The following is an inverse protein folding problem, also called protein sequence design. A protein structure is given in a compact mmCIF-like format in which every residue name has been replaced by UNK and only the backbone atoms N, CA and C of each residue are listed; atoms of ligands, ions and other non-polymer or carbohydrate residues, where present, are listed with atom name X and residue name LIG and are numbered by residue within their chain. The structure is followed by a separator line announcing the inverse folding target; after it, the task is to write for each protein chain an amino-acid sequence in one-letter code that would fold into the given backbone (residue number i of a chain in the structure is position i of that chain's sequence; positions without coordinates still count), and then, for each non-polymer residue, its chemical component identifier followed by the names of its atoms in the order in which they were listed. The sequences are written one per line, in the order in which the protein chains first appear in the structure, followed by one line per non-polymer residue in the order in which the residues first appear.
data_IF_016336979379
#
_entry.id   IF_016336979379
#
_cell.length_a   1.000
_cell.length_b   1.000
_cell.length_c   1.000
_cell.angle_alpha   90.00
_cell.angle_beta   90.00
_cell.angle_gamma   90.00
#
_symmetry.space_group_name_H-M   'P 1'
#
loop_
_entity.id
_entity.type
_entity.pdbx_description
1 polymer ?
#
# COMPACT_ATOMS: atom_id res chain seq x y z
N UNK A 1 -12.52 -11.41 24.76
CA UNK A 1 -12.89 -10.67 23.74
C UNK A 1 -12.20 -9.14 23.92
N UNK A 2 -11.45 -9.04 22.63
CA UNK A 2 -11.03 -7.13 22.83
C UNK A 2 -11.91 -6.44 22.33
N UNK A 3 -11.57 -4.96 22.66
CA UNK A 3 -12.52 -4.24 22.35
C UNK A 3 -12.63 -4.00 20.61
N UNK A 4 -11.51 -4.25 20.37
CA UNK A 4 -11.32 -4.01 18.92
C UNK A 4 -12.27 -4.94 18.24
N UNK A 5 -11.71 -6.26 18.54
CA UNK A 5 -12.86 -7.44 18.29
C UNK A 5 -14.69 -7.38 18.34
N UNK A 6 -14.84 -6.96 19.57
CA UNK A 6 -16.30 -6.43 19.77
C UNK A 6 -16.98 -5.42 18.68
N UNK A 7 -16.09 -4.65 18.47
CA UNK A 7 -16.76 -3.20 17.71
C UNK A 7 -16.92 -3.68 16.54
N UNK A 8 -15.39 -4.39 15.73
CA UNK A 8 -15.87 -5.13 14.32
C UNK A 8 -16.99 -6.40 14.02
N UNK A 9 -17.30 -7.01 15.42
CA UNK A 9 -18.84 -8.08 15.37
C UNK A 9 -19.86 -6.85 15.10
N UNK A 10 -19.73 -6.09 15.67
CA UNK A 10 -21.08 -5.37 16.37
C UNK A 10 -21.08 -3.94 15.66
N UNK A 11 -20.76 -3.66 14.22
CA UNK A 11 -20.66 -2.83 13.29
C UNK A 11 -22.29 -1.87 13.52
N UNK A 12 -23.60 -2.79 13.75
CA UNK A 12 -24.50 -2.45 13.19
C UNK A 12 -25.59 -2.10 14.84
N UNK A 13 -25.02 -2.14 16.18
CA UNK A 13 -25.04 -1.89 17.08
C UNK A 13 -24.01 -0.13 17.41
N UNK A 14 -23.18 -0.17 16.81
CA UNK A 14 -22.83 0.91 17.31
C UNK A 14 -23.05 2.19 16.36
N UNK A 15 -23.61 1.38 15.10
CA UNK A 15 -23.79 2.73 13.70
C UNK A 15 -25.38 3.24 14.39
N UNK A 16 -26.32 2.83 15.38
CA UNK A 16 -27.29 2.84 15.67
C UNK A 16 -27.27 3.79 16.87
N UNK A 17 -26.11 3.46 17.98
CA UNK A 17 -25.69 4.67 18.96
C UNK A 17 -25.16 5.75 18.28
N UNK A 18 -24.40 5.75 17.07
CA UNK A 18 -24.38 6.71 16.73
C UNK A 18 -25.41 8.08 15.55
N UNK A 19 -26.48 7.04 15.58
CA UNK A 19 -27.71 7.11 14.62
C UNK A 19 -28.52 8.41 16.36
N UNK A 20 -28.19 7.72 17.46
CA UNK A 20 -28.99 8.10 18.30
C UNK A 20 -28.24 9.22 19.16
N UNK A 21 -27.28 9.71 18.56
CA UNK A 21 -26.22 11.00 19.14
C UNK A 21 -25.02 10.78 20.00
N UNK A 22 -24.91 9.26 20.40
CA UNK A 22 -24.17 8.97 21.33
C UNK A 22 -22.82 9.63 21.21
N UNK A 23 -22.46 10.23 21.93
CA UNK A 23 -20.72 11.09 21.82
C UNK A 23 -19.84 10.34 21.87
N UNK A 24 -19.91 9.00 22.52
CA UNK A 24 -18.72 8.22 22.58
C UNK A 24 -18.78 7.44 21.51
N UNK A 25 -19.30 7.38 20.39
CA UNK A 25 -19.02 7.40 18.65
C UNK A 25 -19.04 7.74 18.28
N UNK A 26 -17.97 7.01 17.17
CA UNK A 26 -17.56 7.80 16.06
C UNK A 26 -17.40 7.05 14.69
N UNK A 27 -17.66 7.93 13.73
CA UNK A 27 -17.91 7.02 12.36
C UNK A 27 -16.60 7.64 11.67
N UNK A 28 -15.77 6.95 11.24
CA UNK A 28 -14.64 6.90 10.79
C UNK A 28 -14.52 6.66 8.99
N UNK A 29 -13.68 7.11 8.59
CA UNK A 29 -13.29 6.35 7.02
C UNK A 29 -11.99 5.47 7.17
N UNK A 30 -11.62 4.18 6.83
CA UNK A 30 -10.39 3.37 7.39
C UNK A 30 -9.31 4.03 6.18
N UNK A 31 -8.53 4.49 6.87
CA UNK A 31 -7.16 5.19 5.49
C UNK A 31 -6.70 3.95 4.61
N UNK A 32 -6.77 2.83 4.83
CA UNK A 32 -6.39 1.60 4.38
C UNK A 32 -7.55 1.10 2.96
N UNK A 33 -8.51 1.07 3.11
CA UNK A 33 -9.73 0.50 2.41
C UNK A 33 -10.91 1.05 2.39
N UNK A 34 -11.04 2.57 2.85
CA UNK A 34 -12.15 3.44 2.20
C UNK A 34 -13.34 3.18 3.67
N UNK A 35 -13.57 1.96 3.55
CA UNK A 35 -15.00 1.52 4.56
C UNK A 35 -14.83 2.22 5.33
N UNK A 36 -16.27 2.48 5.59
CA UNK A 36 -16.53 3.10 6.71
C UNK A 36 -17.04 2.50 8.19
N UNK A 37 -16.44 2.82 8.77
CA UNK A 37 -16.60 1.84 10.43
C UNK A 37 -16.95 2.95 11.55
N UNK A 38 -17.74 2.31 12.20
CA UNK A 38 -18.26 2.92 14.10
C UNK A 38 -17.16 2.57 15.03
N UNK A 39 -16.81 3.51 16.10
CA UNK A 39 -16.09 3.10 17.07
C UNK A 39 -16.18 4.09 18.02
N UNK A 40 -15.61 3.23 19.25
CA UNK A 40 -15.37 4.07 20.40
C UNK A 40 -13.94 5.13 20.86
N UNK A 41 -13.35 3.86 19.81
CA UNK A 41 -11.63 4.34 19.74
C UNK A 41 -11.55 5.58 19.42
N UNK A 42 -11.16 6.65 19.42
CA UNK A 42 -11.05 7.86 18.87
C UNK A 42 -9.88 8.45 18.01
N UNK A 43 -8.96 7.89 18.28
CA UNK A 43 -7.91 7.87 17.40
C UNK A 43 -7.52 6.71 16.29
N UNK A 44 -8.99 6.11 16.17
CA UNK A 44 -8.92 4.94 15.39
C UNK A 44 -8.79 5.15 13.94
N UNK A 45 -7.56 4.37 13.10
CA UNK A 45 -7.42 4.88 11.62
C UNK A 45 -7.71 3.49 10.70
N UNK A 46 -7.73 2.30 10.80
CA UNK A 46 -8.54 1.37 10.47
C UNK A 46 -9.22 0.57 10.82
N UNK A 47 -9.85 -0.23 9.86
CA UNK A 47 -10.86 -1.38 9.98
C UNK A 47 -10.43 -2.23 11.29
N UNK A 48 -9.09 -2.50 10.95
CA UNK A 48 -8.21 -3.68 11.86
C UNK A 48 -7.39 -3.29 11.36
N UNK A 49 -6.36 -3.23 12.81
CA UNK A 49 -5.37 -3.08 12.94
C UNK A 49 -4.30 -4.52 12.18
N UNK A 50 -4.50 -5.39 12.43
CA UNK A 50 -4.23 -6.78 12.55
C UNK A 50 -4.31 -6.70 10.29
N UNK A 51 -5.43 -6.46 9.93
CA UNK A 51 -5.12 -6.21 8.61
C UNK A 51 -4.68 -5.16 7.84
N UNK A 52 -5.63 -3.57 7.70
CA UNK A 52 -5.37 -3.03 7.16
C UNK A 52 -4.19 -2.27 8.05
N UNK A 53 -4.22 -1.99 9.00
CA UNK A 53 -2.90 -1.58 9.57
C UNK A 53 -1.71 -2.27 9.61
N UNK A 54 -1.46 -3.54 9.53
CA UNK A 54 -0.69 -4.31 9.32
C UNK A 54 0.14 -3.82 7.76
N UNK A 55 -0.99 -4.15 6.81
CA UNK A 55 -0.75 -3.80 5.53
C UNK A 55 -0.08 -2.18 5.24
N UNK A 56 -0.73 -1.32 5.75
CA UNK A 56 -0.22 0.36 5.96
C UNK A 56 1.30 0.07 6.70
N UNK A 57 1.27 -0.23 7.81
CA UNK A 57 3.00 -0.73 8.14
C UNK A 57 3.64 -1.03 7.18
N UNK A 58 3.53 -1.99 6.78
CA UNK A 58 4.41 -3.09 5.72
C UNK A 58 4.55 -2.20 4.71
N UNK A 59 3.35 -1.29 3.85
CA UNK A 59 3.52 -0.59 2.85
C UNK A 59 5.06 0.35 3.07
N UNK A 60 4.39 1.61 4.37
CA UNK A 60 5.57 2.47 4.89
C UNK A 60 7.16 1.72 5.06
N UNK A 61 7.12 0.71 5.50
CA UNK A 61 8.35 -0.31 5.70
C UNK A 61 9.31 -0.30 4.50
N UNK A 62 8.04 -0.67 3.65
CA UNK A 62 9.11 -1.28 2.18
C UNK A 62 9.28 0.05 1.67
N UNK A 63 8.55 1.61 1.69
CA UNK A 63 9.04 2.57 0.92
C UNK A 63 10.02 3.06 1.41
N UNK A 64 10.00 3.30 3.38
CA UNK A 64 11.52 3.59 3.74
C UNK A 64 13.00 2.97 3.10
N UNK A 65 12.76 1.51 3.27
CA UNK A 65 13.63 0.61 2.14
C UNK A 65 14.14 0.44 1.16
N UNK A 66 13.30 1.48 0.25
CA UNK A 66 13.37 1.73 -1.26
C UNK A 66 14.01 3.10 -1.79
N UNK A 67 13.68 4.08 -1.00
CA UNK A 67 14.01 5.28 -0.47
C UNK A 67 15.75 5.50 0.23
N UNK A 68 15.93 4.42 1.21
CA UNK A 68 17.32 4.45 1.83
C UNK A 68 18.43 3.66 0.98
N UNK A 69 17.57 2.53 -0.58
CA UNK A 69 18.08 2.26 -1.32
C UNK A 69 18.55 3.12 -2.24
N UNK A 70 18.14 4.08 -2.31
CA UNK A 70 18.60 5.09 -3.57
C UNK A 70 17.74 5.14 -4.79
N UNK A 71 17.85 6.11 -5.92
CA UNK A 71 17.19 5.89 -6.90
C UNK A 71 18.06 5.37 -7.78
N UNK A 72 17.94 4.05 -9.34
CA UNK A 72 18.31 3.59 -10.40
C UNK A 72 18.47 4.54 -11.49
N UNK A 73 19.21 4.28 -12.44
CA UNK A 73 18.88 5.17 -13.72
C UNK A 73 18.72 3.66 -14.36
N UNK A 74 17.64 3.72 -15.43
CA UNK A 74 17.05 2.69 -16.10
C UNK A 74 18.04 3.01 -18.05
N UNK A 75 19.04 1.63 -17.98
CA UNK A 75 19.33 2.08 -19.19
C UNK A 75 18.68 1.73 -20.31
N UNK A 76 17.38 1.80 -20.37
CA UNK A 76 16.56 1.78 -21.51
C UNK A 76 16.52 3.07 -21.90
N UNK A 77 15.70 3.86 -20.99
CA UNK A 77 15.37 5.31 -21.07
C UNK A 77 16.26 6.28 -20.53
N UNK A 78 16.91 6.13 -19.12
CA UNK A 78 17.62 7.17 -18.74
C UNK A 78 17.25 7.68 -17.50
N UNK A 79 15.92 7.30 -17.03
CA UNK A 79 15.04 7.85 -16.32
C UNK A 79 15.21 7.62 -14.92
N UNK A 80 15.50 8.20 -13.92
CA UNK A 80 15.48 7.74 -12.15
C UNK A 80 14.40 7.02 -11.96
N UNK A 81 14.68 5.93 -11.10
CA UNK A 81 13.64 5.22 -10.28
C UNK A 81 13.52 4.56 -9.05
N UNK A 82 13.15 4.38 -7.97
CA UNK A 82 12.98 3.86 -6.71
C UNK A 82 12.74 2.17 -7.30
N UNK A 83 13.80 1.45 -7.08
CA UNK A 83 13.87 0.03 -7.19
C UNK A 83 13.24 -0.73 -6.74
N UNK A 84 12.12 -1.45 -6.63
CA UNK A 84 11.28 -2.41 -5.64
C UNK A 84 12.17 -3.48 -4.94
N UNK A 85 12.95 -3.95 -5.56
CA UNK A 85 13.99 -5.27 -5.77
C UNK A 85 15.61 -4.44 -5.64
N UNK A 86 16.20 -5.16 -4.70
CA UNK A 86 17.77 -4.24 -4.71
C UNK A 86 18.24 -5.18 -6.36
N UNK A 87 18.05 -6.12 -7.15
CA UNK A 87 18.82 -6.20 -8.28
C UNK A 87 17.57 -5.81 -9.57
N UNK A 88 16.74 -5.27 -9.63
CA UNK A 88 15.57 -4.17 -9.82
C UNK A 88 16.78 -3.31 -11.40
N UNK A 89 16.80 -3.94 -12.72
CA UNK A 89 17.79 -3.10 -13.46
C UNK A 89 16.51 -2.10 -14.33
N UNK A 90 15.54 -2.02 -14.24
CA UNK A 90 14.49 -1.06 -15.55
C UNK A 90 13.56 -0.53 -14.62
N UNK A 91 13.19 0.62 -15.12
CA UNK A 91 12.07 1.56 -14.56
C UNK A 91 10.45 0.71 -14.65
N UNK A 92 10.88 -0.09 -15.89
CA UNK A 92 8.98 -0.92 -15.99
C UNK A 92 9.30 -2.27 -16.69
N UNK A 93 8.34 -2.72 -16.84
CA UNK A 93 8.34 -4.33 -18.32
C UNK A 93 8.27 -3.72 -19.20
N UNK A 94 8.25 -2.34 -19.80
CA UNK A 94 8.22 -2.05 -21.03
C UNK A 94 9.17 -1.75 -21.57
N UNK A 95 10.17 -1.02 -20.75
CA UNK A 95 11.64 -0.89 -20.73
C UNK A 95 12.69 -2.30 -21.02
N UNK A 96 12.09 -3.03 -19.63
CA UNK A 96 12.77 -4.35 -20.01
C UNK A 96 12.85 -5.13 -21.16
N UNK A 97 11.47 -4.96 -21.80
CA UNK A 97 11.12 -5.55 -22.87
C UNK A 97 11.91 -5.32 -24.25
N UNK A 98 11.71 -3.92 -24.14
CA UNK A 98 12.50 -2.85 -25.32
C UNK A 98 13.65 -3.04 -25.35
N UNK A 99 14.74 -2.98 -24.25
CA UNK A 99 16.01 -3.59 -24.20
C UNK A 99 16.02 -4.88 -24.57
N UNK A 100 15.41 -6.11 -24.34
CA UNK A 100 15.49 -7.24 -24.78
C UNK A 100 15.63 -7.04 -26.44
N UNK A 101 14.28 -6.59 -27.03
CA UNK A 101 14.28 -6.67 -28.09
C UNK A 101 15.43 -6.32 -28.63
N UNK A 102 16.20 -5.37 -28.47
CA UNK A 102 17.33 -4.67 -29.28
C UNK A 102 18.43 -5.18 -29.36
N UNK A 103 18.86 -5.98 -27.90
CA UNK A 103 19.73 -7.21 -28.07
C UNK A 103 19.34 -8.19 -28.69
N UNK A 104 18.09 -8.69 -28.95
CA UNK A 104 18.16 -9.85 -30.19
C UNK A 104 18.57 -9.08 -31.40
N UNK A 105 17.84 -7.41 -31.51
CA UNK A 105 18.61 -7.03 -33.29
C UNK A 105 19.75 -7.40 -33.67
N UNK A 106 20.20 -6.51 -32.46
CA UNK A 106 21.72 -6.59 -32.69
C UNK A 106 22.70 -7.36 -32.91
N UNK A 107 22.12 -8.65 -31.72
CA UNK A 107 22.72 -10.07 -32.14
C UNK A 107 22.53 -10.51 -33.42
N UNK A 108 21.14 -10.58 -34.38
CA UNK A 108 20.66 -11.18 -35.22
C UNK A 108 21.80 -10.34 -36.43
N UNK A 109 21.87 -8.71 -36.32
CA UNK A 109 22.64 -8.27 -36.96
C UNK A 109 24.39 -8.38 -37.13
N UNK A 110 24.56 -8.81 -36.51
CA UNK A 110 26.35 -9.19 -36.15
C UNK A 110 26.65 -10.58 -36.48
N UNK A 111 25.91 -11.21 -37.11
CA UNK A 111 25.64 -12.64 -37.81
C UNK A 111 25.56 -12.57 -39.42
#
# INVERSE_FOLDING_TARGET
MTTEQWERENQDTLMEYFIDGDPSVHRIQCECCRKVIYTQTRNRKYCSFQTCGHRMLNLRKSLKKRIERGAYTCPCCGEQFLPIRADARYCSNACRQKDYRKRKVTAHASL
#
